data_IF_355337857865
#
_entry.id   IF_355337857865
#
_cell.length_a   1.000
_cell.length_b   1.000
_cell.length_c   1.000
_cell.angle_alpha   90.00
_cell.angle_beta   90.00
_cell.angle_gamma   90.00
#
_symmetry.space_group_name_H-M   'P 1'
#
loop_
_entity.id
_entity.type
_entity.pdbx_description
1 polymer ?
#
# COMPACT_ATOMS: atom_id res chain seq x y z
N UNK A 1 -45.77 61.10 42.94
CA UNK A 1 -46.20 60.82 41.23
C UNK A 1 -44.70 61.32 40.70
N UNK A 2 -44.34 60.66 40.09
CA UNK A 2 -43.94 59.83 39.30
C UNK A 2 -44.29 60.61 37.39
N UNK A 3 -43.06 60.58 37.42
CA UNK A 3 -42.92 60.27 35.82
C UNK A 3 -41.10 59.86 35.88
N UNK A 4 -40.43 58.91 36.34
CA UNK A 4 -39.20 58.26 35.69
C UNK A 4 -39.31 57.81 34.12
N UNK A 5 -39.07 58.79 32.80
CA UNK A 5 -39.01 58.18 31.57
C UNK A 5 -37.87 58.64 31.35
N UNK A 6 -36.86 57.53 31.60
CA UNK A 6 -35.10 57.62 31.17
C UNK A 6 -35.01 57.17 29.55
N UNK A 7 -34.93 57.81 28.88
CA UNK A 7 -34.49 57.50 27.20
C UNK A 7 -33.22 56.47 27.32
N UNK A 8 -33.80 55.20 26.93
CA UNK A 8 -32.96 53.96 26.60
C UNK A 8 -31.97 54.34 25.86
N UNK A 9 -30.97 54.93 25.78
CA UNK A 9 -29.71 55.34 24.81
C UNK A 9 -29.70 53.81 24.51
N UNK A 10 -29.96 52.79 23.58
CA UNK A 10 -29.65 51.59 23.07
C UNK A 10 -27.78 52.37 22.29
N UNK A 11 -26.97 51.75 22.93
CA UNK A 11 -25.89 52.24 22.18
C UNK A 11 -25.35 50.97 21.60
N UNK A 12 -25.19 51.15 20.26
CA UNK A 12 -24.84 49.94 19.12
C UNK A 12 -23.53 49.04 20.25
N UNK A 13 -23.61 47.65 20.21
CA UNK A 13 -23.07 46.88 20.30
C UNK A 13 -21.55 47.12 19.70
N UNK A 14 -20.27 47.63 20.41
CA UNK A 14 -19.08 47.86 19.54
C UNK A 14 -18.52 46.65 19.10
N UNK A 15 -18.48 46.84 18.03
CA UNK A 15 -17.77 45.50 17.31
C UNK A 15 -16.60 45.43 17.72
N UNK A 16 -15.65 44.39 18.56
CA UNK A 16 -14.45 44.33 18.31
C UNK A 16 -14.24 44.14 17.06
N UNK A 17 -13.11 44.99 16.61
CA UNK A 17 -12.89 44.90 15.28
C UNK A 17 -12.43 43.20 14.44
N UNK A 18 -12.98 42.53 13.79
CA UNK A 18 -12.99 41.28 13.18
C UNK A 18 -11.08 41.37 13.05
N UNK A 19 -10.19 40.85 13.49
CA UNK A 19 -9.08 40.49 13.48
C UNK A 19 -8.78 40.12 11.84
N UNK A 20 -7.65 41.29 11.54
CA UNK A 20 -7.34 41.53 10.25
C UNK A 20 -7.03 40.18 9.29
N UNK A 21 -8.09 39.50 8.41
CA UNK A 21 -7.42 38.43 7.78
C UNK A 21 -6.11 38.17 7.85
N UNK A 22 -5.54 36.76 8.24
CA UNK A 22 -4.37 36.29 8.74
C UNK A 22 -3.25 36.58 6.75
N UNK A 23 -2.21 37.29 7.47
CA UNK A 23 -1.72 37.21 5.93
C UNK A 23 -0.69 35.99 5.96
N UNK A 24 -0.46 34.96 4.98
CA UNK A 24 0.60 33.81 4.48
C UNK A 24 1.81 34.53 5.03
N UNK A 25 2.04 35.70 4.59
CA UNK A 25 3.69 36.90 4.57
C UNK A 25 3.82 36.63 6.17
N UNK A 26 3.39 37.10 6.57
CA UNK A 26 3.27 37.14 8.54
C UNK A 26 3.27 35.55 9.28
N UNK A 27 2.43 34.78 8.78
CA UNK A 27 2.54 33.11 9.42
C UNK A 27 3.71 32.62 8.67
N UNK A 28 4.19 32.71 7.48
CA UNK A 28 5.37 32.40 7.17
C UNK A 28 6.76 32.77 7.97
N UNK A 29 6.95 33.97 8.62
CA UNK A 29 7.82 34.76 9.97
C UNK A 29 7.82 33.64 10.83
N UNK A 30 7.11 32.74 11.24
CA UNK A 30 7.23 31.26 11.86
C UNK A 30 7.88 30.38 11.27
N UNK A 31 8.42 30.27 10.10
CA UNK A 31 9.33 29.28 9.37
C UNK A 31 10.26 28.36 10.55
N UNK A 32 11.47 29.26 10.95
CA UNK A 32 12.15 29.11 11.50
C UNK A 32 12.01 28.55 12.86
N UNK A 33 11.30 29.24 13.53
CA UNK A 33 10.47 28.93 15.00
C UNK A 33 9.94 27.24 14.49
N UNK A 34 9.10 27.01 13.55
CA UNK A 34 8.53 25.89 13.22
C UNK A 34 9.23 24.50 12.88
N UNK A 35 10.24 24.73 12.18
CA UNK A 35 11.48 24.08 11.74
C UNK A 35 12.50 23.77 13.11
N UNK A 36 12.62 25.00 14.18
CA UNK A 36 13.42 24.21 15.26
C UNK A 36 12.34 23.71 16.24
N UNK A 37 11.35 23.87 16.37
CA UNK A 37 10.27 22.56 17.06
C UNK A 37 9.91 21.37 16.17
N UNK A 38 10.04 21.52 14.95
CA UNK A 38 9.91 19.74 14.76
C UNK A 38 10.93 19.17 14.55
N UNK A 39 12.75 19.86 14.13
CA UNK A 39 13.93 19.38 14.47
C UNK A 39 13.61 18.76 16.21
N UNK A 40 13.20 19.04 17.20
CA UNK A 40 12.95 18.12 18.31
C UNK A 40 12.27 17.07 18.62
N UNK A 41 11.16 17.10 17.35
CA UNK A 41 10.32 15.83 17.19
C UNK A 41 10.83 15.06 16.28
N UNK A 42 11.50 15.13 15.24
CA UNK A 42 12.33 14.24 14.30
C UNK A 42 13.76 14.19 14.63
N UNK A 43 14.17 12.97 14.27
CA UNK A 43 15.66 12.76 14.35
C UNK A 43 16.82 13.30 13.13
N UNK A 44 16.62 13.84 12.10
CA UNK A 44 16.77 14.32 10.53
C UNK A 44 16.45 15.60 10.68
N UNK A 45 17.44 16.62 9.94
CA UNK A 45 17.18 17.91 10.24
C UNK A 45 16.54 17.97 8.41
N UNK A 46 16.66 17.39 7.86
CA UNK A 46 16.32 17.31 6.18
C UNK A 46 14.92 17.45 6.25
N UNK A 47 14.62 15.77 7.05
CA UNK A 47 13.07 16.02 7.43
C UNK A 47 12.17 16.74 8.46
N UNK A 48 12.25 17.38 8.90
CA UNK A 48 12.45 18.31 10.30
C UNK A 48 11.88 19.64 8.94
N UNK A 49 12.86 19.72 8.00
CA UNK A 49 12.95 21.05 6.72
C UNK A 49 11.30 20.56 5.83
N UNK A 50 11.31 19.24 5.75
CA UNK A 50 10.55 19.25 4.65
C UNK A 50 9.07 19.32 5.32
N UNK A 51 9.04 18.81 6.64
CA UNK A 51 7.84 18.51 6.95
C UNK A 51 7.53 20.25 7.11
N UNK A 52 8.00 21.08 7.99
CA UNK A 52 8.00 22.51 8.05
C UNK A 52 7.04 23.11 6.61
N UNK A 53 7.93 22.81 5.35
CA UNK A 53 7.66 23.07 3.96
C UNK A 53 6.11 22.21 4.05
N UNK A 54 5.88 21.27 4.50
CA UNK A 54 4.59 20.43 3.91
C UNK A 54 3.54 21.40 5.04
N UNK A 55 3.63 21.85 5.93
CA UNK A 55 2.85 22.53 6.52
C UNK A 55 2.24 23.84 6.28
N UNK A 56 3.34 24.48 5.29
CA UNK A 56 2.90 25.36 4.93
C UNK A 56 2.19 25.42 3.24
N UNK A 57 2.39 24.85 2.77
CA UNK A 57 2.28 24.38 1.68
C UNK A 57 0.46 23.18 1.43
N UNK A 58 0.38 22.88 2.53
CA UNK A 58 -0.65 21.94 3.06
C UNK A 58 -1.95 23.44 3.86
N UNK A 59 -1.06 24.57 4.50
CA UNK A 59 -2.41 25.74 4.97
C UNK A 59 -2.36 26.87 3.57
N UNK A 60 -1.07 27.01 2.50
CA UNK A 60 -1.68 27.59 1.39
C UNK A 60 -2.82 27.18 0.68
N UNK A 61 -2.87 25.66 0.18
CA UNK A 61 -3.88 24.74 -0.19
C UNK A 61 -5.43 24.73 0.20
N UNK A 62 -5.54 25.57 1.08
CA UNK A 62 -7.08 25.49 2.07
C UNK A 62 -7.61 26.76 1.82
N UNK A 63 -6.73 27.55 0.78
CA UNK A 63 -7.17 28.91 -0.06
C UNK A 63 -7.38 30.17 1.23
N UNK A 64 -8.76 29.93 2.14
CA UNK A 64 -8.43 30.93 3.13
C UNK A 64 -7.84 30.29 4.41
N UNK A 65 -7.21 31.67 4.77
CA UNK A 65 -6.95 31.41 6.20
C UNK A 65 -8.00 31.84 7.26
N UNK A 66 -8.14 30.98 8.21
CA UNK A 66 -8.89 31.72 9.58
C UNK A 66 -8.37 32.95 10.04
N UNK A 67 -8.97 33.80 10.88
CA UNK A 67 -8.57 34.64 11.52
C UNK A 67 -7.98 33.89 12.86
N UNK A 68 -6.53 33.97 12.43
CA UNK A 68 -5.57 33.29 13.26
C UNK A 68 -5.14 34.09 14.44
N UNK A 69 -5.20 34.21 15.79
CA UNK A 69 -4.87 34.64 17.07
C UNK A 69 -3.49 34.09 17.79
N UNK A 70 -3.45 33.03 16.98
CA UNK A 70 -2.30 32.57 17.88
C UNK A 70 -1.36 31.54 16.63
N UNK A 71 -0.07 31.85 15.85
CA UNK A 71 -0.18 31.36 14.75
C UNK A 71 0.90 29.89 14.97
N UNK A 72 1.79 30.72 16.05
CA UNK A 72 2.78 29.24 16.73
C UNK A 72 1.48 27.91 17.06
N UNK A 73 0.67 28.04 18.31
CA UNK A 73 0.05 26.86 18.78
C UNK A 73 -0.64 26.42 17.34
N UNK A 74 -1.25 27.52 15.96
CA UNK A 74 -1.66 26.28 14.85
C UNK A 74 -1.20 26.18 14.34
N UNK A 75 0.55 26.56 14.07
CA UNK A 75 1.02 26.13 12.89
C UNK A 75 2.00 24.63 13.97
N UNK A 76 1.71 24.37 14.80
CA UNK A 76 1.94 23.46 15.52
C UNK A 76 1.14 22.45 15.79
N UNK A 77 -0.18 22.49 15.73
CA UNK A 77 -1.69 22.14 15.53
C UNK A 77 -1.44 21.12 13.76
N UNK A 78 -1.22 21.74 12.67
CA UNK A 78 -1.40 21.36 11.36
C UNK A 78 0.02 20.12 11.36
N UNK A 79 1.14 20.83 11.56
CA UNK A 79 2.58 20.48 11.97
C UNK A 79 1.99 18.92 12.45
N UNK A 80 1.94 18.60 13.76
CA UNK A 80 1.46 17.35 14.32
C UNK A 80 0.56 16.33 13.88
N UNK A 81 -0.54 17.07 13.16
CA UNK A 81 -1.21 15.65 12.22
C UNK A 81 -0.18 15.29 11.22
N UNK A 82 0.91 16.20 9.93
CA UNK A 82 2.01 15.85 9.40
C UNK A 82 2.63 15.09 9.79
N UNK A 83 3.22 14.59 11.40
CA UNK A 83 3.96 14.24 12.26
C UNK A 83 3.62 12.74 12.01
N UNK A 84 2.67 12.87 12.89
CA UNK A 84 1.74 11.22 12.84
C UNK A 84 1.81 10.92 11.82
N UNK A 85 1.09 11.28 10.32
CA UNK A 85 1.59 10.69 9.02
C UNK A 85 2.63 10.04 8.89
N UNK A 86 3.79 10.93 9.24
CA UNK A 86 5.63 10.96 8.78
C UNK A 86 6.06 9.19 9.62
N UNK A 87 5.45 9.01 10.64
CA UNK A 87 5.88 8.32 11.73
C UNK A 87 5.04 7.13 11.46
N UNK A 88 3.90 7.29 11.05
CA UNK A 88 2.87 6.05 10.49
C UNK A 88 3.44 5.50 9.19
N UNK A 89 4.10 5.93 8.36
CA UNK A 89 4.61 6.01 7.13
C UNK A 89 6.11 5.12 7.72
N UNK A 90 6.67 5.66 8.22
CA UNK A 90 7.99 5.24 8.02
C UNK A 90 7.74 3.77 9.22
N UNK A 91 6.81 3.68 10.46
CA UNK A 91 6.54 2.29 11.26
C UNK A 91 6.54 1.09 9.48
N UNK A 92 5.36 1.33 8.80
CA UNK A 92 5.20 0.18 7.61
C UNK A 92 6.53 0.36 7.02
N UNK A 93 7.26 1.20 6.35
CA UNK A 93 8.19 0.99 5.81
C UNK A 93 9.45 -0.24 6.72
N UNK A 94 9.62 0.47 8.12
CA UNK A 94 10.43 -0.11 8.54
C UNK A 94 9.82 -1.49 8.59
N UNK A 95 9.01 -2.13 9.24
CA UNK A 95 8.12 -3.34 9.06
C UNK A 95 8.42 -4.24 8.15
N UNK A 96 8.49 -3.11 6.75
CA UNK A 96 8.29 -4.15 5.54
C UNK A 96 9.99 -4.68 5.31
N UNK A 97 11.06 -3.60 5.81
CA UNK A 97 12.07 -3.48 5.37
C UNK A 97 12.32 -5.25 6.33
N UNK A 98 11.94 -4.74 7.69
CA UNK A 98 12.58 -6.44 8.30
C UNK A 98 11.55 -7.78 8.07
N UNK A 99 10.62 -7.41 6.85
CA UNK A 99 9.76 -8.37 6.34
C UNK A 99 10.93 -9.41 5.53
N UNK A 100 11.69 -8.28 4.83
CA UNK A 100 12.16 -8.71 3.85
C UNK A 100 13.60 -8.95 4.48
N UNK A 101 14.53 -8.49 5.04
CA UNK A 101 15.78 -8.72 5.99
C UNK A 101 15.36 -10.12 6.19
N UNK A 102 14.24 -10.66 6.41
CA UNK A 102 13.82 -12.17 7.19
C UNK A 102 13.42 -13.52 6.31
N UNK A 103 13.40 -12.35 5.25
CA UNK A 103 13.35 -13.77 3.48
C UNK A 103 14.74 -13.92 3.37
N UNK A 104 14.86 -15.12 2.63
CA UNK A 104 16.48 -16.01 2.51
C UNK A 104 16.65 -14.87 1.26
N UNK A 105 17.90 -14.44 1.28
CA UNK A 105 18.45 -13.87 -0.38
C UNK A 105 17.60 -14.70 -1.40
N UNK A 106 17.05 -13.98 -2.35
CA UNK A 106 16.67 -14.82 -3.18
C UNK A 106 17.72 -15.47 -4.14
N UNK A 107 18.07 -16.44 -3.90
CA UNK A 107 19.42 -17.44 -4.54
C UNK A 107 18.89 -17.80 -5.92
N UNK A 108 19.26 -16.75 -6.46
CA UNK A 108 18.91 -17.48 -8.03
C UNK A 108 19.33 -18.88 -8.64
N UNK A 109 18.71 -19.66 -8.74
CA UNK A 109 19.70 -21.07 -9.21
C UNK A 109 20.85 -20.80 -10.38
N UNK A 110 21.69 -21.53 -10.28
CA UNK A 110 22.98 -21.46 -10.93
C UNK A 110 22.71 -22.09 -12.08
N UNK A 111 23.39 -21.37 -13.49
CA UNK A 111 23.25 -21.67 -14.83
C UNK A 111 22.67 -22.71 -14.71
N UNK A 112 23.82 -23.91 -14.08
CA UNK A 112 23.80 -25.06 -13.81
C UNK A 112 22.72 -25.99 -13.60
N UNK A 113 22.16 -25.16 -12.42
CA UNK A 113 20.84 -25.84 -12.07
C UNK A 113 19.64 -25.72 -12.58
N UNK A 114 19.22 -24.43 -13.17
CA UNK A 114 18.88 -23.84 -14.10
C UNK A 114 18.47 -25.14 -15.85
N UNK A 115 19.88 -24.81 -15.95
CA UNK A 115 20.06 -25.84 -17.33
C UNK A 115 19.41 -27.56 -16.72
N UNK A 116 19.51 -27.90 -15.69
CA UNK A 116 18.70 -29.38 -15.13
C UNK A 116 17.84 -29.62 -15.43
N UNK A 117 16.99 -27.96 -14.81
CA UNK A 117 15.78 -28.05 -14.81
C UNK A 117 15.20 -27.82 -16.02
N UNK A 118 15.57 -26.87 -17.03
CA UNK A 118 15.02 -27.08 -18.35
C UNK A 118 14.97 -28.35 -19.16
N UNK A 119 16.05 -28.86 -18.84
CA UNK A 119 16.59 -30.78 -19.37
C UNK A 119 15.42 -31.59 -18.94
N UNK A 120 15.02 -31.25 -17.79
CA UNK A 120 13.92 -32.27 -17.41
C UNK A 120 12.63 -31.77 -17.48
N UNK A 121 12.28 -30.40 -17.73
CA UNK A 121 11.11 -30.25 -18.19
C UNK A 121 10.47 -30.89 -19.89
N UNK A 122 11.92 -30.50 -20.81
CA UNK A 122 12.18 -30.91 -21.94
C UNK A 122 12.09 -32.44 -22.10
N UNK A 123 12.39 -33.12 -21.02
CA UNK A 123 12.32 -34.74 -21.15
C UNK A 123 10.73 -35.00 -21.21
N UNK A 124 10.17 -34.40 -19.95
CA UNK A 124 8.59 -34.61 -19.76
C UNK A 124 8.04 -34.39 -21.05
N UNK A 125 7.88 -33.28 -21.15
CA UNK A 125 7.00 -32.46 -22.53
C UNK A 125 7.45 -33.25 -23.69
N UNK A 126 8.28 -33.76 -24.39
CA UNK A 126 8.38 -35.03 -24.66
C UNK A 126 8.29 -36.22 -24.80
N UNK A 127 8.13 -36.96 -23.39
CA UNK A 127 7.21 -37.79 -22.72
C UNK A 127 5.77 -37.83 -22.77
N UNK A 128 5.10 -36.92 -22.84
CA UNK A 128 3.70 -36.14 -23.18
C UNK A 128 3.33 -36.25 -24.39
N UNK A 129 4.26 -35.97 -25.57
CA UNK A 129 3.86 -35.54 -26.62
C UNK A 129 3.45 -36.92 -27.49
N UNK A 130 3.85 -38.06 -26.79
CA UNK A 130 3.60 -39.74 -27.15
C UNK A 130 1.96 -39.82 -27.16
N UNK A 131 1.31 -38.92 -26.03
CA UNK A 131 -0.12 -39.50 -25.94
C UNK A 131 -0.95 -38.84 -26.49
N UNK A 132 -2.13 -39.25 -26.66
CA UNK A 132 -3.47 -38.75 -27.49
C UNK A 132 -3.72 -37.41 -26.53
N UNK A 133 -4.03 -36.09 -27.33
CA UNK A 133 -4.44 -35.38 -26.55
C UNK A 133 -5.17 -35.12 -25.75
N UNK A 134 -6.15 -35.47 -25.62
CA UNK A 134 -7.51 -35.74 -24.35
C UNK A 134 -6.59 -37.27 -23.13
N UNK A 135 -6.23 -37.53 -23.26
CA UNK A 135 -5.12 -38.03 -22.04
C UNK A 135 -3.91 -37.46 -21.53
N UNK A 136 -3.43 -36.79 -22.53
CA UNK A 136 -2.73 -35.68 -22.11
C UNK A 136 -3.40 -34.42 -21.39
N UNK A 137 -4.19 -33.88 -21.20
CA UNK A 137 -5.03 -32.96 -20.88
C UNK A 137 -5.52 -33.54 -19.35
N UNK A 138 -6.24 -34.83 -19.50
CA UNK A 138 -6.90 -34.99 -18.42
C UNK A 138 -5.61 -34.89 -17.37
N UNK A 139 -4.12 -35.62 -17.14
CA UNK A 139 -3.19 -35.64 -16.35
C UNK A 139 -3.21 -34.32 -16.32
N UNK A 140 -2.66 -33.09 -17.47
CA UNK A 140 -2.38 -31.80 -16.90
C UNK A 140 -3.44 -31.13 -16.29
N UNK A 141 -4.76 -31.68 -16.30
CA UNK A 141 -5.93 -31.01 -14.97
C UNK A 141 -5.64 -31.43 -13.37
N UNK A 142 -4.94 -32.76 -13.75
CA UNK A 142 -4.93 -33.88 -12.01
C UNK A 142 -3.79 -32.97 -11.94
N UNK A 143 -2.74 -32.70 -12.32
CA UNK A 143 -1.15 -32.22 -11.78
C UNK A 143 -0.98 -30.89 -11.78
N UNK A 144 -1.55 -29.96 -12.95
CA UNK A 144 -0.94 -28.66 -12.60
C UNK A 144 -2.24 -27.73 -12.08
N UNK A 145 -3.36 -28.28 -12.38
CA UNK A 145 -4.87 -27.66 -11.35
C UNK A 145 -5.40 -28.30 -10.21
N UNK A 146 -4.70 -29.65 -10.30
CA UNK A 146 -5.10 -29.97 -8.61
C UNK A 146 -6.55 -30.43 -8.88
N UNK A 147 -7.01 -31.21 -9.63
CA UNK A 147 -8.87 -31.14 -10.13
C UNK A 147 -8.71 -32.73 -9.66
N UNK A 148 -9.85 -32.72 -8.97
CA UNK A 148 -10.35 -34.52 -8.94
C UNK A 148 -10.83 -35.13 -10.19
N UNK A 149 -10.79 -36.52 -10.27
CA UNK A 149 -11.40 -37.42 -11.45
C UNK A 149 -12.54 -36.92 -11.63
N UNK A 150 -13.65 -36.44 -10.98
CA UNK A 150 -15.08 -36.08 -10.99
C UNK A 150 -15.28 -34.92 -11.78
N UNK A 151 -14.20 -34.07 -11.52
CA UNK A 151 -14.58 -32.67 -12.34
C UNK A 151 -13.49 -32.67 -13.50
N UNK A 152 -13.05 -33.57 -13.68
CA UNK A 152 -12.01 -33.59 -14.63
C UNK A 152 -12.88 -34.35 -15.98
N UNK A 153 -13.83 -35.13 -15.63
CA UNK A 153 -14.87 -35.89 -16.20
C UNK A 153 -16.04 -35.00 -16.41
N UNK A 154 -16.51 -34.63 -15.87
CA UNK A 154 -17.18 -33.06 -16.19
C UNK A 154 -16.45 -32.06 -17.38
N UNK A 155 -15.49 -32.12 -17.21
CA UNK A 155 -14.76 -31.14 -17.68
C UNK A 155 -14.50 -31.14 -19.53
N UNK A 156 -13.97 -32.74 -19.45
CA UNK A 156 -13.95 -33.45 -20.81
C UNK A 156 -14.71 -34.33 -20.97
N UNK A 157 -16.17 -33.79 -20.74
CA UNK A 157 -17.38 -34.71 -21.06
C UNK A 157 -17.41 -35.80 -21.54
N UNK A 158 -16.37 -36.56 -20.51
CA UNK A 158 -16.12 -38.36 -20.14
C UNK A 158 -16.61 -39.05 -19.10
N UNK A 159 -16.97 -40.12 -18.83
CA UNK A 159 -17.00 -40.84 -17.46
C UNK A 159 -15.58 -40.61 -16.79
N UNK A 160 -16.13 -41.16 -15.39
CA UNK A 160 -14.79 -41.07 -14.46
C UNK A 160 -14.36 -41.91 -14.56
N UNK A 161 -14.29 -43.11 -14.91
CA UNK A 161 -13.81 -44.60 -15.93
C UNK A 161 -12.82 -43.77 -16.49
N UNK A 162 -13.58 -43.23 -17.31
CA UNK A 162 -12.88 -42.99 -18.86
C UNK A 162 -11.19 -42.24 -18.17
N UNK A 163 -11.58 -40.87 -17.49
CA UNK A 163 -10.40 -40.28 -17.01
C UNK A 163 -9.53 -41.39 -15.85
N UNK A 164 -9.78 -42.51 -15.33
CA UNK A 164 -8.76 -43.01 -14.25
C UNK A 164 -8.24 -43.80 -15.62
N UNK A 165 -9.09 -44.28 -16.64
CA UNK A 165 -7.94 -44.83 -17.59
C UNK A 165 -7.25 -44.15 -18.04
N UNK A 166 -7.16 -43.12 -18.44
CA UNK A 166 -6.48 -41.85 -19.27
C UNK A 166 -5.21 -41.76 -18.02
N UNK A 167 -5.53 -41.57 -16.77
CA UNK A 167 -4.51 -41.24 -16.19
C UNK A 167 -3.34 -42.69 -15.90
N UNK A 168 -4.32 -43.86 -15.91
CA UNK A 168 -3.44 -45.36 -15.87
C UNK A 168 -2.56 -45.05 -16.95
N UNK A 169 -3.28 -44.76 -18.42
CA UNK A 169 -2.39 -45.34 -19.39
C UNK A 169 -1.08 -43.91 -19.63
N UNK A 170 -1.22 -42.73 -19.01
CA UNK A 170 -0.41 -41.66 -18.85
C UNK A 170 0.54 -42.54 -18.16
N UNK A 171 0.39 -42.93 -16.68
CA UNK A 171 1.80 -43.44 -15.96
C UNK A 171 2.45 -44.77 -16.37
N UNK A 172 1.75 -45.57 -17.57
CA UNK A 172 2.25 -46.51 -18.09
C UNK A 172 3.25 -46.01 -19.18
N UNK A 173 2.73 -45.33 -20.17
CA UNK A 173 3.73 -44.89 -21.24
C UNK A 173 4.66 -43.76 -20.44
N UNK A 174 4.91 -43.38 -19.85
CA UNK A 174 5.43 -42.47 -18.60
C UNK A 174 6.83 -43.49 -18.58
N UNK A 175 6.36 -44.60 -17.56
CA UNK A 175 7.57 -45.91 -17.64
C UNK A 175 8.15 -46.63 -18.46
N UNK A 176 7.45 -46.35 -19.19
CA UNK A 176 7.75 -47.22 -20.45
C UNK A 176 8.92 -47.02 -21.26
N UNK A 177 8.87 -44.97 -21.46
CA UNK A 177 9.56 -44.13 -22.19
C UNK A 177 10.88 -43.42 -21.08
N UNK A 178 10.94 -44.04 -19.59
CA UNK A 178 12.16 -44.03 -18.58
C UNK A 178 13.23 -44.72 -18.86
N UNK A 179 14.75 -43.66 -18.64
CA UNK A 179 15.47 -44.12 -19.18
C UNK A 179 16.04 -44.83 -18.06
#
# INVERSE_FOLDING_TARGET
MLVFSTPITNAPPTLLPAAPPTDVTSLYRHHAWLQGWLRRKVDCSHSAADLAQDTFVRILGRGRLPAIQEPRPYLATVARGLLIDFYRRRSLEQAYMETLAGLPEPMAPSPEERATVLEALTAIDAMLDGLKPAVREAFLLSQLEGLGHAAIAERLHVTVRTVTNYLRTTLEHCWDLAP
#
